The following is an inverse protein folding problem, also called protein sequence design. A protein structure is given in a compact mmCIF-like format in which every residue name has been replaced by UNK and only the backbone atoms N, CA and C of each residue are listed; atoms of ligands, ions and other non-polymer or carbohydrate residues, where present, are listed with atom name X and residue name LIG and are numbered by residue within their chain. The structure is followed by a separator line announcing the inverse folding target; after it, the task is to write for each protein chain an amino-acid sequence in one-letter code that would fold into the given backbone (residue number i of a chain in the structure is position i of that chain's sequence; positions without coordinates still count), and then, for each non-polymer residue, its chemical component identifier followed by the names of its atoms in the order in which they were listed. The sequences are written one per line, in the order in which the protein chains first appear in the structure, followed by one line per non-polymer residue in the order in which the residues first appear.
data_IF_043114765119
#
_entry.id   IF_043114765119
#
_cell.length_a   1.000
_cell.length_b   1.000
_cell.length_c   1.000
_cell.angle_alpha   90.00
_cell.angle_beta   90.00
_cell.angle_gamma   90.00
#
_symmetry.space_group_name_H-M   'P 1'
#
loop_
_entity.id
_entity.type
_entity.pdbx_description
1 polymer ?
#
# COMPACT_ATOMS: atom_id res chain seq x y z
N UNK A 1 -2.92 35.04 7.88
CA UNK A 1 -1.51 34.71 8.96
C UNK A 1 -0.48 34.99 8.46
N UNK A 2 0.63 35.05 9.68
CA UNK A 2 1.89 35.31 9.26
C UNK A 2 2.77 34.09 8.69
N UNK A 3 3.74 33.95 8.18
CA UNK A 3 4.58 32.81 7.94
C UNK A 3 4.93 31.90 9.11
N UNK A 4 5.50 32.87 10.01
CA UNK A 4 5.96 32.36 11.40
C UNK A 4 4.62 31.80 12.13
N UNK A 5 3.64 32.07 12.32
CA UNK A 5 2.27 31.40 12.61
C UNK A 5 2.19 29.83 12.06
N UNK A 6 2.52 30.33 10.35
CA UNK A 6 1.78 29.05 9.97
C UNK A 6 2.73 28.11 10.22
N UNK A 7 4.49 28.37 10.12
CA UNK A 7 5.09 27.37 10.84
C UNK A 7 5.10 26.81 11.90
N UNK A 8 4.56 27.53 13.11
CA UNK A 8 4.36 27.23 14.63
C UNK A 8 3.58 26.14 13.98
N UNK A 9 2.56 26.27 13.45
CA UNK A 9 1.11 25.33 13.40
C UNK A 9 1.79 23.79 12.58
N UNK A 10 2.74 23.83 11.68
CA UNK A 10 2.94 22.93 11.12
C UNK A 10 3.94 22.15 12.11
N UNK A 11 4.79 22.52 12.51
CA UNK A 11 5.24 22.16 14.10
C UNK A 11 4.54 21.58 14.79
N UNK A 12 3.50 22.38 15.20
CA UNK A 12 2.75 21.62 16.51
C UNK A 12 2.09 20.18 15.67
N UNK A 13 1.50 20.60 14.80
CA UNK A 13 1.21 18.99 13.66
C UNK A 13 2.00 17.71 13.71
N UNK A 14 3.08 18.02 13.35
CA UNK A 14 3.90 16.82 13.21
C UNK A 14 4.28 16.90 15.15
N UNK A 15 4.53 17.17 15.67
CA UNK A 15 4.72 17.11 17.44
C UNK A 15 3.69 15.95 17.56
N UNK A 16 2.15 16.37 17.26
CA UNK A 16 1.27 15.80 17.83
C UNK A 16 0.47 14.46 17.03
N UNK A 17 1.75 14.25 15.89
CA UNK A 17 1.25 12.98 15.40
C UNK A 17 0.22 13.13 14.00
N UNK A 18 0.02 14.10 13.91
CA UNK A 18 -1.21 14.90 13.20
C UNK A 18 -0.34 14.48 11.21
N UNK A 19 0.92 15.39 11.49
CA UNK A 19 1.14 14.83 9.94
C UNK A 19 2.23 13.86 10.50
N UNK A 20 2.10 13.00 9.91
CA UNK A 20 3.09 11.53 10.05
C UNK A 20 4.51 12.17 9.17
N UNK A 21 4.40 12.47 8.11
CA UNK A 21 5.53 12.16 7.14
C UNK A 21 4.76 13.61 6.33
N UNK A 22 6.43 14.58 5.73
CA UNK A 22 6.49 15.14 4.96
C UNK A 22 7.00 14.54 3.31
N UNK A 23 6.37 14.82 2.43
CA UNK A 23 7.13 13.83 1.07
C UNK A 23 6.94 14.38 -0.13
N UNK A 24 7.49 14.67 -0.75
CA UNK A 24 7.62 14.84 -2.38
C UNK A 24 6.49 14.27 -2.90
N UNK A 25 5.76 14.16 -3.66
CA UNK A 25 4.92 13.84 -4.77
C UNK A 25 5.83 13.80 -5.79
N UNK A 26 5.81 12.65 -6.44
CA UNK A 26 6.71 12.87 -8.04
C UNK A 26 6.01 12.00 -9.10
N UNK A 27 5.85 12.30 -10.53
CA UNK A 27 5.57 11.53 -11.73
C UNK A 27 6.17 10.41 -11.93
N UNK A 28 5.50 9.18 -11.17
CA UNK A 28 5.85 8.38 -11.50
C UNK A 28 6.63 8.05 -13.26
N UNK A 29 5.97 8.70 -13.85
CA UNK A 29 6.30 8.39 -15.37
C UNK A 29 7.87 8.89 -15.49
N UNK A 30 8.37 10.05 -15.12
CA UNK A 30 9.28 10.52 -15.26
C UNK A 30 10.57 9.59 -14.29
N UNK A 31 10.25 8.37 -13.72
CA UNK A 31 11.11 7.95 -12.85
C UNK A 31 11.69 6.57 -12.91
N UNK A 32 10.75 6.01 -13.82
CA UNK A 32 11.05 4.78 -14.59
C UNK A 32 10.32 3.88 -13.60
N UNK A 33 9.06 4.33 -13.41
CA UNK A 33 8.75 3.45 -11.67
C UNK A 33 8.47 1.48 -11.60
N UNK A 34 8.16 1.12 -12.65
CA UNK A 34 8.24 -0.15 -13.15
C UNK A 34 7.10 -0.64 -13.68
N UNK A 35 6.89 -1.41 -12.49
CA UNK A 35 5.32 -2.27 -12.77
C UNK A 35 4.44 -2.29 -11.40
N UNK A 36 3.38 -2.06 -11.54
CA UNK A 36 2.47 -2.22 -10.79
C UNK A 36 0.92 -2.91 -10.85
N UNK A 37 1.56 -3.68 -9.53
CA UNK A 37 0.20 -5.12 -9.68
C UNK A 37 -0.92 -4.63 -8.50
N UNK A 38 -2.27 -5.20 -8.75
CA UNK A 38 -3.12 -5.09 -7.66
C UNK A 38 -3.06 -6.15 -7.54
N UNK A 39 -2.88 -6.85 -6.36
CA UNK A 39 -3.04 -8.44 -5.94
C UNK A 39 -4.29 -8.80 -4.49
N UNK A 40 -5.35 -9.39 -5.15
CA UNK A 40 -6.40 -9.84 -4.15
C UNK A 40 -5.99 -11.31 -3.74
N UNK A 41 -5.90 -11.06 -2.83
CA UNK A 41 -5.37 -12.35 -1.59
C UNK A 41 -6.62 -13.10 -0.57
N UNK A 42 -6.80 -14.69 -1.13
CA UNK A 42 -7.79 -14.86 -0.56
C UNK A 42 -7.24 -15.95 0.90
N UNK A 43 -7.79 -16.22 2.18
CA UNK A 43 -7.01 -16.70 3.24
C UNK A 43 -7.26 -18.02 3.79
N UNK A 44 -7.27 -18.91 4.03
CA UNK A 44 -7.50 -20.04 4.58
C UNK A 44 -8.12 -19.11 5.58
N UNK A 45 -9.11 -20.14 6.00
CA UNK A 45 -10.26 -19.91 7.16
C UNK A 45 -9.93 -20.09 8.54
N UNK A 46 -8.65 -19.73 9.74
CA UNK A 46 -7.72 -20.24 10.57
C UNK A 46 -7.98 -19.22 11.60
N UNK A 47 -8.40 -18.07 11.82
CA UNK A 47 -8.47 -17.13 12.77
C UNK A 47 -7.42 -15.96 12.95
N UNK A 48 -7.98 -15.06 13.24
CA UNK A 48 -7.99 -13.87 13.21
C UNK A 48 -6.61 -13.50 13.51
N UNK A 49 -5.76 -14.37 14.09
CA UNK A 49 -4.47 -13.88 14.82
C UNK A 49 -3.22 -14.17 13.50
N UNK A 50 -3.66 -15.31 12.73
CA UNK A 50 -3.42 -15.51 11.74
C UNK A 50 -3.47 -14.59 10.33
N UNK A 51 -4.55 -14.24 10.54
CA UNK A 51 -5.00 -12.84 9.38
C UNK A 51 -3.64 -11.55 9.75
N UNK A 52 -4.07 -11.50 11.16
CA UNK A 52 -2.88 -9.90 11.69
C UNK A 52 -1.46 -10.28 11.26
N UNK A 53 -0.79 -11.65 11.86
CA UNK A 53 -0.02 -11.83 11.29
C UNK A 53 0.67 -12.29 10.33
N UNK A 54 -0.01 -12.14 9.34
CA UNK A 54 0.06 -12.13 7.58
C UNK A 54 -0.36 -10.85 7.29
N UNK A 55 -1.24 -10.23 7.89
CA UNK A 55 -1.34 -8.50 7.01
C UNK A 55 0.11 -7.88 7.63
N UNK A 56 0.96 -7.79 9.07
CA UNK A 56 1.77 -7.37 9.15
C UNK A 56 2.80 -7.71 8.42
N UNK A 57 3.49 -8.85 8.46
CA UNK A 57 4.38 -8.84 7.55
C UNK A 57 4.37 -8.38 6.19
N UNK A 58 3.02 -8.85 5.22
CA UNK A 58 2.96 -8.12 3.85
C UNK A 58 3.13 -6.34 3.97
N UNK A 59 2.24 -5.66 4.90
CA UNK A 59 2.53 -4.20 5.02
C UNK A 59 4.36 -3.66 5.31
N UNK A 60 4.90 -4.79 5.89
CA UNK A 60 6.52 -4.71 6.13
C UNK A 60 7.42 -4.55 5.07
N UNK A 61 6.51 -5.45 3.65
CA UNK A 61 7.15 -5.47 2.43
C UNK A 61 7.86 -4.46 1.98
N UNK A 62 8.73 -4.27 1.30
CA UNK A 62 8.93 -2.72 0.27
C UNK A 62 8.32 -2.50 -0.76
N UNK A 63 8.10 -3.57 -1.43
CA UNK A 63 7.06 -3.68 -2.46
C UNK A 63 6.04 -3.58 -2.53
N UNK A 64 5.05 -3.42 -1.43
CA UNK A 64 3.95 -3.31 -1.29
C UNK A 64 3.84 -1.71 -1.07
N UNK A 65 3.11 -0.86 -1.86
CA UNK A 65 2.56 0.25 -1.45
C UNK A 65 1.77 0.29 -0.79
N UNK A 66 0.18 -0.29 -0.88
CA UNK A 66 -0.54 -0.34 0.19
C UNK A 66 -1.26 -1.85 0.33
N UNK A 67 -1.66 -2.11 1.60
CA UNK A 67 -2.53 -3.02 1.63
C UNK A 67 -4.19 -2.77 2.81
N UNK A 68 -5.15 -3.56 2.24
CA UNK A 68 -6.19 -3.36 2.79
C UNK A 68 -6.50 -4.63 2.97
N UNK A 69 -7.03 -4.97 4.24
CA UNK A 69 -8.16 -6.13 4.94
C UNK A 69 -9.46 -5.56 4.06
N UNK A 70 -10.19 -6.43 3.42
CA UNK A 70 -11.55 -5.83 2.70
C UNK A 70 -12.25 -7.16 2.90
N UNK A 71 -13.81 -6.35 2.59
CA UNK A 71 -15.15 -7.57 2.90
C UNK A 71 -15.27 -8.02 1.10
N UNK A 72 -16.17 -9.52 1.17
CA UNK A 72 -16.24 -9.82 0.23
C UNK A 72 -15.80 -11.16 -0.16
N UNK A 73 -15.75 -11.47 -1.51
CA UNK A 73 -14.48 -12.69 -2.06
C UNK A 73 -13.44 -12.65 -1.94
N UNK A 74 -12.70 -11.76 -1.42
CA UNK A 74 -11.10 -11.62 -0.94
C UNK A 74 -10.90 -10.99 0.17
N UNK A 75 -9.84 -11.38 0.87
CA UNK A 75 -9.69 -11.11 2.45
C UNK A 75 -8.46 -10.16 2.16
N UNK A 76 -7.76 -9.74 1.39
CA UNK A 76 -6.95 -8.70 1.21
C UNK A 76 -6.43 -8.24 -0.06
N UNK A 77 -6.39 -7.00 -0.38
CA UNK A 77 -5.98 -5.97 -1.40
C UNK A 77 -4.88 -5.68 -1.31
N UNK A 78 -4.00 -5.83 -1.78
CA UNK A 78 -2.83 -5.06 -2.29
C UNK A 78 -2.01 -4.45 -3.36
N UNK A 79 -1.44 -2.97 -3.13
CA UNK A 79 -0.71 -2.60 -4.22
C UNK A 79 0.72 -2.68 -3.83
N UNK A 80 1.02 -3.65 -5.03
CA UNK A 80 2.58 -3.90 -5.20
C UNK A 80 3.21 -3.06 -6.36
N UNK A 81 4.57 -2.70 -6.27
CA UNK A 81 5.32 -1.86 -6.56
C UNK A 81 6.31 -2.98 -7.08
N UNK A 82 6.89 -3.19 -8.63
CA UNK A 82 8.34 -4.24 -8.78
C UNK A 82 9.15 -3.44 -10.26
N UNK A 83 10.30 -3.63 -10.17
CA UNK A 83 10.79 -3.35 -11.38
C UNK A 83 10.54 -4.38 -12.82
N UNK A 84 10.48 -5.19 -12.75
CA UNK A 84 10.28 -6.36 -13.46
C UNK A 84 9.42 -7.37 -13.37
N UNK A 85 8.79 -8.54 -13.92
CA UNK A 85 8.12 -9.59 -13.96
C UNK A 85 8.73 -10.41 -13.07
N UNK A 86 9.76 -10.59 -13.39
CA UNK A 86 11.12 -11.32 -12.42
C UNK A 86 10.64 -11.22 -11.26
N UNK A 87 10.89 -9.45 -11.01
CA UNK A 87 10.91 -9.62 -9.13
C UNK A 87 9.55 -9.23 -8.74
N UNK A 88 8.34 -9.45 -9.71
CA UNK A 88 7.35 -9.80 -8.91
C UNK A 88 6.75 -11.21 -8.64
N UNK A 89 7.45 -11.85 -9.60
CA UNK A 89 7.28 -13.57 -9.73
C UNK A 89 8.31 -14.17 -8.13
N UNK A 90 9.34 -13.27 -7.98
CA UNK A 90 9.85 -13.44 -6.75
C UNK A 90 9.15 -13.31 -5.50
N UNK A 91 8.69 -12.02 -5.31
CA UNK A 91 7.80 -11.46 -4.54
C UNK A 91 6.48 -12.33 -4.35
N UNK A 92 6.05 -13.27 -5.17
CA UNK A 92 4.92 -13.87 -5.32
C UNK A 92 5.62 -15.23 -4.40
N UNK A 93 6.45 -15.52 -4.87
CA UNK A 93 6.73 -16.91 -4.24
C UNK A 93 7.14 -16.98 -2.70
N UNK A 94 7.76 -15.88 -2.38
CA UNK A 94 8.23 -15.55 -0.79
C UNK A 94 7.36 -14.97 -0.33
N UNK A 95 6.00 -14.37 -0.59
CA UNK A 95 5.03 -14.09 0.11
C UNK A 95 3.40 -14.40 0.40
N UNK A 96 3.32 -15.14 -0.59
CA UNK A 96 1.97 -15.67 -1.35
C UNK A 96 2.40 -17.24 -1.25
N UNK A 97 2.80 -18.01 -2.51
CA UNK A 97 2.82 -18.79 -3.13
C UNK A 97 3.61 -20.27 -2.13
N UNK A 98 4.46 -19.38 -0.88
CA UNK A 98 5.13 -20.43 -0.18
C UNK A 98 4.03 -20.19 1.18
N UNK A 99 3.29 -19.69 1.97
CA UNK A 99 2.64 -18.90 2.88
C UNK A 99 1.08 -20.34 2.39
N UNK A 100 1.16 -21.11 3.62
CA UNK A 100 -0.01 -22.30 3.85
C UNK A 100 -1.28 -21.77 4.60
N UNK A 101 -1.34 -20.33 4.95
CA UNK A 101 -2.06 -19.19 5.12
C UNK A 101 -3.05 -19.05 3.97
N UNK A 102 -2.33 -18.77 2.78
CA UNK A 102 -2.77 -18.07 1.87
C UNK A 102 -3.59 -19.23 0.84
N UNK A 103 -5.10 -19.30 0.73
CA UNK A 103 -5.72 -20.14 -0.36
C UNK A 103 -5.00 -19.95 -1.95
N UNK A 104 -5.32 -18.68 -1.99
CA UNK A 104 -5.43 -18.69 -3.55
C UNK A 104 -4.99 -17.05 -3.67
N UNK A 105 -4.65 -16.38 -4.79
CA UNK A 105 -3.96 -14.79 -5.11
C UNK A 105 -4.57 -14.87 -6.35
N UNK A 106 -5.29 -13.83 -6.78
CA UNK A 106 -4.96 -13.05 -8.01
C UNK A 106 -4.96 -11.52 -8.53
N UNK A 107 -3.74 -11.96 -9.67
CA UNK A 107 -2.92 -10.61 -10.17
C UNK A 107 -3.54 -9.98 -11.12
N UNK A 108 -3.99 -8.45 -10.84
CA UNK A 108 -4.27 -7.59 -11.87
C UNK A 108 -3.27 -6.66 -12.23
N UNK A 109 -2.60 -6.93 -13.67
CA UNK A 109 -1.39 -5.28 -14.11
C UNK A 109 -2.05 -4.54 -14.32
N UNK A 110 -1.45 -3.59 -13.58
CA UNK A 110 -1.86 -2.00 -13.97
C UNK A 110 -1.65 -2.12 -15.74
N UNK A 111 -1.96 -1.68 -16.22
CA UNK A 111 -1.56 -1.09 -17.78
C UNK A 111 -1.47 -0.15 -17.62
N UNK A 112 -1.83 1.21 -16.95
CA UNK A 112 -1.54 2.28 -17.20
C UNK A 112 -2.21 3.02 -16.09
N UNK A 113 -2.05 4.02 -15.24
CA UNK A 113 -2.33 4.73 -14.35
C UNK A 113 -3.48 5.96 -15.09
N UNK A 114 -4.90 5.90 -15.31
CA UNK A 114 -6.06 6.61 -15.46
C UNK A 114 -6.13 8.04 -14.75
N UNK A 115 -5.56 7.79 -13.19
CA UNK A 115 -6.57 8.93 -12.03
C UNK A 115 -5.36 8.57 -11.12
N UNK A 116 -4.80 9.50 -10.07
CA UNK A 116 -3.94 9.53 -9.29
C UNK A 116 -4.88 10.08 -7.93
N UNK A 117 -4.47 9.42 -6.96
CA UNK A 117 -4.76 9.62 -5.90
C UNK A 117 -4.23 11.10 -5.39
N UNK A 118 -5.28 12.29 -5.21
CA UNK A 118 -4.69 13.43 -5.42
C UNK A 118 -4.65 14.06 -3.64
N UNK A 119 -4.19 14.16 -3.25
CA UNK A 119 -3.81 14.53 -1.67
C UNK A 119 -4.96 15.74 -1.29
N UNK A 120 -5.11 16.59 -2.22
CA UNK A 120 -6.15 17.57 -1.62
C UNK A 120 -7.50 17.04 -1.96
N UNK A 121 -7.67 15.82 -2.51
CA UNK A 121 -9.17 15.57 -1.71
C UNK A 121 -8.86 14.14 -1.06
N UNK A 122 -8.37 14.60 0.33
CA UNK A 122 -8.33 13.50 1.09
C UNK A 122 -9.75 14.09 1.93
N UNK A 123 -10.10 13.46 2.89
CA UNK A 123 -11.43 13.07 3.25
C UNK A 123 -11.33 14.70 4.29
N UNK A 124 -12.69 15.48 4.16
CA UNK A 124 -12.63 16.43 5.33
C UNK A 124 -13.07 15.73 6.56
N UNK A 125 -12.12 16.33 7.70
CA UNK A 125 -12.97 15.30 8.60
C UNK A 125 -13.61 16.63 9.68
N UNK A 126 -14.87 17.02 10.10
CA UNK A 126 -15.47 18.65 10.24
C UNK A 126 -15.13 18.07 11.89
#
# INVERSE_FOLDING_TARGET
LSESAVLRRLRRLRKEGVIVADVAIVDPARLNAGLTMHVLVEMEREGSALFNAFAAGVAARKEVLSAWHVTGSTDFLLTVTVPTMEAYEAFTNEVLNDDRRVRSFMTLVGIREIGRQDPSRAPMVE
#
